data_IF_684225794496
#
_entry.id   IF_684225794496
#
_cell.length_a   1.000
_cell.length_b   1.000
_cell.length_c   1.000
_cell.angle_alpha   90.00
_cell.angle_beta   90.00
_cell.angle_gamma   90.00
#
_symmetry.space_group_name_H-M   'P 1'
#
loop_
_entity.id
_entity.type
_entity.pdbx_description
1 polymer ?
#
# COMPACT_ATOMS: atom_id res chain seq x y z
N UNK A 1 10.53 12.18 -4.01
CA UNK A 1 9.05 12.43 -4.75
C UNK A 1 7.72 11.76 -4.65
N UNK A 2 6.68 11.77 -5.05
CA UNK A 2 5.86 11.15 -4.87
C UNK A 2 5.01 10.48 -6.07
N UNK A 3 4.42 9.27 -6.12
CA UNK A 3 4.33 8.29 -6.83
C UNK A 3 3.56 8.74 -7.16
N UNK A 4 3.15 8.88 -9.11
CA UNK A 4 2.92 9.41 -10.32
C UNK A 4 2.45 8.35 -11.29
N UNK A 5 2.60 6.94 -11.24
CA UNK A 5 2.37 6.19 -11.95
C UNK A 5 3.32 5.60 -12.51
N UNK A 6 4.93 6.20 -12.20
CA UNK A 6 6.00 5.26 -12.81
C UNK A 6 6.96 4.47 -11.91
N UNK A 7 7.11 3.21 -12.18
CA UNK A 7 7.98 2.44 -11.95
C UNK A 7 7.59 2.38 -10.21
N UNK A 8 6.20 1.71 -10.59
CA UNK A 8 5.77 1.09 -9.40
C UNK A 8 6.16 0.04 -8.63
N UNK A 9 7.05 -0.97 -9.39
CA UNK A 9 7.05 -1.86 -8.24
C UNK A 9 8.98 -1.51 -7.55
N UNK A 10 9.56 -0.31 -7.95
CA UNK A 10 10.45 0.19 -7.58
C UNK A 10 9.96 1.40 -5.96
N UNK A 11 8.89 1.94 -6.31
CA UNK A 11 7.89 2.55 -5.31
C UNK A 11 7.27 1.61 -3.72
N UNK A 12 6.93 0.76 -4.80
CA UNK A 12 6.26 -0.63 -3.83
C UNK A 12 7.37 -1.59 -2.74
N UNK A 13 8.66 -1.50 -3.91
CA UNK A 13 9.33 -1.27 -2.91
C UNK A 13 9.76 -0.66 -1.70
N UNK A 14 9.65 0.65 -1.91
CA UNK A 14 10.82 1.67 -1.05
C UNK A 14 9.67 2.39 0.05
N UNK A 15 8.24 1.86 -0.17
CA UNK A 15 7.10 2.30 0.95
C UNK A 15 6.84 0.85 1.78
N UNK A 16 6.70 -0.64 1.42
CA UNK A 16 6.80 -1.54 2.51
C UNK A 16 8.39 -1.49 3.22
N UNK A 17 9.73 -1.41 2.56
CA UNK A 17 11.24 -1.16 3.48
C UNK A 17 10.57 -0.16 4.57
N UNK A 18 9.99 0.94 4.20
CA UNK A 18 9.43 1.94 4.76
C UNK A 18 8.47 1.67 6.32
N UNK A 19 7.16 1.03 5.83
CA UNK A 19 6.05 0.55 6.76
C UNK A 19 7.12 -0.47 7.97
N UNK A 20 7.92 -1.32 6.95
CA UNK A 20 8.76 -2.23 7.84
C UNK A 20 9.51 -1.43 9.15
N UNK A 21 10.14 -0.33 8.52
CA UNK A 21 11.22 0.55 9.28
C UNK A 21 9.94 1.05 10.46
N UNK A 22 9.01 1.45 10.09
CA UNK A 22 8.30 1.96 11.00
C UNK A 22 6.76 1.84 12.20
N UNK A 23 7.38 -0.27 12.28
CA UNK A 23 6.86 -1.37 12.45
C UNK A 23 5.03 -0.92 11.92
N UNK A 24 4.79 -0.49 10.42
CA UNK A 24 3.09 -0.08 10.40
C UNK A 24 3.12 -1.31 9.03
N UNK A 25 3.69 -2.10 8.92
CA UNK A 25 3.44 -3.74 8.11
C UNK A 25 2.59 -4.30 8.28
N UNK A 26 1.98 -4.46 9.48
CA UNK A 26 1.23 -6.14 9.51
C UNK A 26 -0.50 -5.33 9.17
N UNK A 27 -0.84 -4.09 8.59
CA UNK A 27 -1.67 -4.42 8.12
C UNK A 27 -1.97 -4.15 6.17
N UNK A 28 -0.63 -4.63 5.90
CA UNK A 28 -0.21 -4.98 4.41
C UNK A 28 -1.11 -6.70 4.25
N UNK A 29 -1.01 -7.50 5.02
CA UNK A 29 -1.46 -9.06 5.31
C UNK A 29 -2.71 -8.79 5.49
N UNK A 30 -3.66 -8.28 5.50
CA UNK A 30 -5.57 -8.27 5.90
C UNK A 30 -5.49 -9.08 7.16
N UNK A 31 -4.77 -9.57 7.77
CA UNK A 31 -4.61 -10.77 9.02
C UNK A 31 -4.70 -10.02 9.91
N UNK A 32 -5.64 -9.79 10.68
CA UNK A 32 -5.26 -9.10 12.28
C UNK A 32 -4.91 -10.27 12.40
N UNK A 33 -3.92 -10.20 13.93
CA UNK A 33 -3.27 -11.03 14.74
C UNK A 33 -4.33 -11.31 15.87
N UNK A 34 -4.53 -12.61 16.18
CA UNK A 34 -5.58 -13.33 17.15
C UNK A 34 -5.79 -12.46 18.26
N UNK A 35 -4.33 -12.19 19.30
CA UNK A 35 -4.12 -11.53 20.53
C UNK A 35 -4.00 -10.17 20.14
N UNK A 36 -4.44 -9.53 19.00
CA UNK A 36 -4.09 -7.71 18.90
C UNK A 36 -5.71 -7.25 19.02
N UNK A 37 -6.55 -6.56 19.72
CA UNK A 37 -8.00 -5.61 19.60
C UNK A 37 -7.80 -4.94 18.37
N UNK A 38 -9.22 -4.92 18.49
CA UNK A 38 -9.86 -4.36 17.02
C UNK A 38 -9.64 -2.77 17.04
N UNK A 39 -9.33 -2.19 17.75
CA UNK A 39 -9.41 -1.05 17.98
C UNK A 39 -8.10 -0.48 17.81
N UNK A 40 -7.21 -1.30 18.29
CA UNK A 40 -5.55 -0.98 17.94
C UNK A 40 -5.30 -1.40 16.75
N UNK A 41 -5.90 -2.65 15.88
CA UNK A 41 -5.46 -2.98 14.49
C UNK A 41 -6.54 -2.09 13.42
N UNK A 42 -7.37 -1.34 13.86
CA UNK A 42 -7.84 0.12 13.31
C UNK A 42 -7.16 0.93 13.10
N UNK A 43 -6.30 1.55 14.26
CA UNK A 43 -5.26 2.47 14.41
C UNK A 43 -4.61 2.39 13.76
N UNK A 44 -3.77 0.87 13.64
CA UNK A 44 -2.47 0.63 13.00
C UNK A 44 -2.51 0.47 11.60
N UNK A 45 -4.21 0.15 10.77
CA UNK A 45 -4.11 0.50 9.56
C UNK A 45 -4.75 1.51 9.15
N UNK A 46 -4.93 2.65 10.17
CA UNK A 46 -5.60 4.08 9.47
C UNK A 46 -4.40 4.60 9.55
N UNK A 47 -2.63 4.63 10.38
CA UNK A 47 -1.52 4.93 10.13
C UNK A 47 -0.95 4.15 8.79
N UNK A 48 -0.67 2.78 8.72
CA UNK A 48 -0.27 2.78 7.32
C UNK A 48 -0.72 3.19 6.23
N UNK A 49 -2.35 3.28 5.87
CA UNK A 49 -2.64 3.52 5.12
C UNK A 49 -2.57 5.34 4.67
N UNK A 50 -2.68 6.20 6.02
CA UNK A 50 -2.33 7.44 5.84
C UNK A 50 -0.71 7.36 5.54
N UNK A 51 0.15 7.03 5.90
CA UNK A 51 1.66 6.87 5.45
C UNK A 51 1.48 6.68 3.66
N UNK A 52 0.85 5.62 3.25
CA UNK A 52 1.13 5.07 1.86
C UNK A 52 0.34 6.26 0.82
N UNK A 53 -0.57 7.18 1.14
CA UNK A 53 -1.56 8.16 0.50
C UNK A 53 -0.96 9.32 0.59
N UNK A 54 -0.14 9.35 1.42
CA UNK A 54 1.23 10.69 1.83
C UNK A 54 2.18 10.43 0.22
N UNK A 55 2.42 9.53 0.10
CA UNK A 55 3.72 9.18 -0.85
C UNK A 55 3.05 8.96 -2.33
N UNK A 56 1.43 9.55 -2.75
CA UNK A 56 1.00 9.52 -3.49
C UNK A 56 0.70 11.01 -4.32
N UNK A 57 0.98 10.95 -5.53
CA UNK A 57 0.75 11.98 -6.12
C UNK A 57 -0.77 11.62 -6.27
N UNK A 58 -1.10 13.65 -6.46
CA UNK A 58 -2.74 13.91 -6.32
C UNK A 58 -3.43 12.92 -7.08
N UNK A 59 -2.90 12.52 -8.28
CA UNK A 59 -3.77 12.26 -9.61
C UNK A 59 -4.05 10.62 -9.47
N UNK A 60 -2.44 9.79 -8.82
CA UNK A 60 -3.02 8.49 -8.45
C UNK A 60 -3.53 8.30 -7.33
N UNK A 61 -3.63 9.08 -5.90
CA UNK A 61 -4.80 9.68 -4.72
C UNK A 61 -5.84 9.53 -4.83
N UNK A 62 -6.73 10.12 -5.79
CA UNK A 62 -7.74 10.49 -6.22
C UNK A 62 -8.38 9.06 -7.16
N UNK A 63 -7.28 8.21 -7.52
CA UNK A 63 -8.29 6.98 -8.22
C UNK A 63 -8.41 5.94 -6.65
N UNK A 64 -7.89 6.41 -6.20
CA UNK A 64 -8.04 4.89 -4.71
C UNK A 64 -8.70 6.33 -3.48
N UNK A 65 -9.08 6.95 -3.65
CA UNK A 65 -9.59 7.53 -2.58
C UNK A 65 -11.10 6.29 -1.92
N UNK A 66 -11.58 5.68 -2.32
CA UNK A 66 -12.32 4.73 -1.64
C UNK A 66 -11.99 3.60 -1.02
N UNK A 67 -10.73 3.34 -1.43
CA UNK A 67 -9.82 2.48 -0.25
C UNK A 67 -9.89 2.46 0.77
N UNK A 68 -10.64 1.66 1.97
CA UNK A 68 -10.61 2.28 3.17
C UNK A 68 -9.57 1.23 4.16
N UNK A 69 -8.85 0.63 3.73
CA UNK A 69 -8.00 -0.37 4.52
C UNK A 69 -6.07 -0.35 3.52
N UNK A 70 -5.22 -0.72 4.15
CA UNK A 70 -3.70 -0.54 3.76
C UNK A 70 -4.04 -1.17 2.90
N UNK A 71 -4.07 -2.85 2.62
CA UNK A 71 -4.51 -3.73 1.73
C UNK A 71 -5.04 -3.74 0.73
N UNK A 72 -6.38 -3.04 1.15
CA UNK A 72 -7.19 -2.72 0.24
C UNK A 72 -6.82 -1.73 -1.22
N UNK A 73 -5.63 -0.82 -0.69
CA UNK A 73 -5.38 0.15 -1.04
C UNK A 73 -4.22 -0.41 -1.99
N UNK A 74 -2.89 -1.28 -1.69
CA UNK A 74 -2.19 -1.92 -2.02
C UNK A 74 -2.34 -2.42 -3.12
N UNK A 75 -4.15 -3.54 -3.21
CA UNK A 75 -4.24 -4.14 -3.93
C UNK A 75 -4.78 -3.28 -5.21
N UNK A 76 -5.42 -2.54 -5.20
CA UNK A 76 -5.78 -1.36 -6.05
C UNK A 76 -4.81 -0.91 -6.49
N UNK A 77 -3.56 -0.53 -6.35
CA UNK A 77 -2.58 0.40 -7.39
C UNK A 77 -1.82 -0.91 -7.57
N UNK A 78 -1.43 -2.28 -7.23
CA UNK A 78 -1.09 -3.46 -8.26
C UNK A 78 -1.78 -3.67 -9.13
N UNK A 79 -3.42 -3.67 -9.30
CA UNK A 79 -4.02 -4.20 -10.15
C UNK A 79 -3.88 -3.18 -11.32
N UNK A 80 -3.62 -1.65 -10.64
CA UNK A 80 -3.50 -0.88 -11.94
C UNK A 80 -2.51 -0.42 -12.18
N UNK A 81 -1.06 -1.04 -11.68
CA UNK A 81 0.18 -0.42 -12.14
C UNK A 81 1.13 -1.77 -12.48
N UNK A 82 0.79 -2.98 -12.06
CA UNK A 82 1.43 -3.78 -11.85
C UNK A 82 1.20 -4.88 -13.30
N UNK A 83 1.44 -4.02 -14.44
CA UNK A 83 1.26 -5.20 -15.32
C UNK A 83 1.87 -6.18 -15.96
N UNK A 84 1.46 -7.42 -16.24
CA UNK A 84 2.23 -8.33 -16.54
C UNK A 84 3.41 -7.94 -17.81
N UNK A 85 4.84 -7.92 -17.48
CA UNK A 85 5.59 -7.33 -18.38
C UNK A 85 5.98 -8.87 -19.32
N UNK A 86 5.81 -8.12 -20.83
CA UNK A 86 5.67 -8.75 -21.99
C UNK A 86 7.14 -9.79 -22.03
N UNK A 87 8.27 -9.34 -21.69
CA UNK A 87 9.66 -10.06 -21.07
C UNK A 87 9.60 -11.40 -20.64
N UNK A 88 8.45 -11.95 -20.41
CA UNK A 88 8.23 -13.20 -19.73
C UNK A 88 7.87 -14.23 -20.53
N UNK A 89 7.81 -13.79 -22.48
CA UNK A 89 7.67 -14.44 -23.43
C UNK A 89 9.43 -15.32 -23.37
N UNK A 90 10.37 -16.05 -22.88
CA UNK A 90 11.44 -17.07 -23.18
C UNK A 90 10.72 -18.17 -23.23
#
# INVERSE_FOLDING_TARGET
EKFDGRDFSFWKMQIEDYLYQKKLYQPLSEIKPEDMKQEEWNLLDRHALGVIRLTLAKNVAFNIVNEKTTAGLIKALSDMYEKPSAANKV
#
